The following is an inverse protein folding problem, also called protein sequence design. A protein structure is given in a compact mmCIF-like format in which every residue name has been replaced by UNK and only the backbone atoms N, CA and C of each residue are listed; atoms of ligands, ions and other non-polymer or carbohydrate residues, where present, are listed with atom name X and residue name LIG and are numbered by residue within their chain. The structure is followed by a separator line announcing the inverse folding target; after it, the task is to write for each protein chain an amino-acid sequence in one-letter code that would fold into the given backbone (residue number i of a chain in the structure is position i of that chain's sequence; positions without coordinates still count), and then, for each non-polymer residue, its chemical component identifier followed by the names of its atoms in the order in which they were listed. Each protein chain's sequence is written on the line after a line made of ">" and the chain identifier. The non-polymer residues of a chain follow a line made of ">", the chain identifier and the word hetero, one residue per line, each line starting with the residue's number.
data_IF_492900949769
#
_entry.id   IF_492900949769
#
_cell.length_a   1.000
_cell.length_b   1.000
_cell.length_c   1.000
_cell.angle_alpha   90.00
_cell.angle_beta   90.00
_cell.angle_gamma   90.00
#
_symmetry.space_group_name_H-M   'P 1'
#
loop_
_entity.id
_entity.type
_entity.pdbx_description
1 polymer ?
#
# COMPACT_ATOMS: atom_id res chain seq x y z
N UNK A 1 13.12 -10.70 -15.02
CA UNK A 1 11.49 -9.95 -16.09
C UNK A 1 10.56 -8.93 -15.21
N UNK A 2 11.09 -7.59 -15.79
CA UNK A 2 10.15 -6.79 -15.62
C UNK A 2 9.05 -6.67 -15.57
N UNK A 3 8.06 -6.57 -15.02
CA UNK A 3 6.52 -6.84 -15.05
C UNK A 3 6.15 -6.07 -15.47
N UNK A 4 5.53 -6.17 -17.21
CA UNK A 4 5.46 -4.97 -18.01
C UNK A 4 4.73 -3.98 -17.80
N UNK A 5 4.94 -2.81 -17.63
CA UNK A 5 3.38 -1.59 -17.05
C UNK A 5 2.54 -2.17 -18.97
N UNK A 6 1.09 -2.54 -18.21
CA UNK A 6 -0.10 -2.96 -19.48
C UNK A 6 -0.07 -1.29 -19.77
N UNK A 7 0.18 -1.19 -21.29
CA UNK A 7 -0.10 0.24 -21.99
C UNK A 7 -1.51 0.19 -22.48
N UNK A 8 -1.36 1.75 -22.55
CA UNK A 8 -3.21 2.30 -22.65
C UNK A 8 -3.21 2.15 -24.15
N UNK A 9 -4.11 1.50 -24.79
CA UNK A 9 -4.23 1.86 -26.06
C UNK A 9 -4.86 3.10 -26.72
N UNK A 10 -5.34 4.02 -25.53
CA UNK A 10 -6.03 5.09 -25.68
C UNK A 10 -5.47 6.28 -25.42
N UNK A 11 -4.61 6.60 -25.33
CA UNK A 11 -3.50 7.74 -24.80
C UNK A 11 -4.18 8.96 -24.46
N UNK A 12 -4.96 9.54 -25.70
CA UNK A 12 -5.68 10.85 -25.13
C UNK A 12 -7.16 10.98 -24.44
N UNK A 13 -7.34 9.35 -24.39
CA UNK A 13 -8.72 9.13 -23.71
C UNK A 13 -7.71 9.31 -21.90
N UNK A 14 -6.78 8.94 -21.82
CA UNK A 14 -6.06 8.35 -20.89
C UNK A 14 -5.64 10.01 -19.93
N UNK A 15 -5.27 10.97 -20.83
CA UNK A 15 -5.02 12.41 -19.95
C UNK A 15 -6.60 12.47 -20.23
N UNK A 16 -7.06 12.71 -20.87
CA UNK A 16 -8.47 13.17 -20.21
C UNK A 16 -9.13 12.64 -19.14
N UNK A 17 -8.82 11.47 -18.89
CA UNK A 17 -8.76 11.19 -17.83
C UNK A 17 -8.45 11.60 -16.52
N UNK A 18 -7.20 12.03 -16.48
CA UNK A 18 -6.35 12.69 -15.60
C UNK A 18 -6.71 13.85 -15.40
N UNK A 19 -7.29 14.59 -16.40
CA UNK A 19 -7.72 15.82 -16.19
C UNK A 19 -9.27 15.87 -15.53
N UNK A 20 -10.03 14.70 -15.80
CA UNK A 20 -11.05 14.81 -15.15
C UNK A 20 -11.11 14.80 -13.70
N UNK A 21 -10.26 13.47 -13.37
CA UNK A 21 -9.76 13.19 -11.66
C UNK A 21 -9.62 15.14 -11.21
N UNK A 22 -8.56 15.46 -11.84
CA UNK A 22 -8.47 17.01 -10.98
C UNK A 22 -10.01 17.95 -11.58
N UNK A 23 -10.57 18.34 -12.50
CA UNK A 23 -11.83 19.03 -12.81
C UNK A 23 -12.87 18.37 -12.08
N UNK A 24 -13.37 17.11 -11.97
CA UNK A 24 -14.97 16.59 -11.26
C UNK A 24 -14.17 16.02 -10.09
N UNK A 25 -13.54 15.52 -10.00
CA UNK A 25 -12.44 14.26 -8.71
C UNK A 25 -11.89 15.54 -7.45
N UNK A 26 -11.30 16.84 -7.58
CA UNK A 26 -10.62 17.34 -7.13
C UNK A 26 -9.34 16.95 -7.02
N UNK A 27 -8.88 15.95 -7.58
CA UNK A 27 -7.41 15.36 -7.54
C UNK A 27 -6.65 16.13 -8.36
N UNK A 28 -5.92 16.87 -8.43
CA UNK A 28 -4.71 17.81 -9.15
C UNK A 28 -3.85 17.48 -8.50
N UNK A 29 -3.35 17.30 -7.94
CA UNK A 29 -1.95 16.95 -7.47
C UNK A 29 -1.74 15.50 -7.92
N UNK A 30 -1.03 14.55 -8.52
CA UNK A 30 -0.29 13.33 -8.51
C UNK A 30 -0.64 12.57 -7.24
N UNK A 31 -1.35 11.06 -7.07
CA UNK A 31 -1.32 10.32 -6.10
C UNK A 31 -2.39 9.02 -6.78
N UNK A 32 -2.01 8.26 -5.94
CA UNK A 32 -2.57 6.96 -6.43
C UNK A 32 -4.34 6.79 -6.22
N UNK A 33 -4.75 7.54 -5.59
CA UNK A 33 -6.07 7.66 -5.87
C UNK A 33 -6.40 8.76 -7.04
N UNK A 34 -5.85 9.69 -7.69
CA UNK A 34 -5.82 9.64 -8.88
C UNK A 34 -5.78 8.95 -9.90
N UNK A 35 -4.97 8.42 -9.91
CA UNK A 35 -4.57 7.36 -10.42
C UNK A 35 -5.87 5.63 -10.64
N UNK A 36 -6.03 6.16 -9.64
CA UNK A 36 -7.55 5.01 -9.69
C UNK A 36 -8.70 5.28 -10.10
N UNK A 37 -8.70 6.93 -9.59
CA UNK A 37 -10.11 7.27 -10.41
C UNK A 37 -9.87 7.75 -11.65
N UNK A 38 -8.76 7.92 -12.19
CA UNK A 38 -8.46 8.33 -13.78
C UNK A 38 -8.62 6.76 -14.50
N UNK A 39 -8.07 5.66 -14.02
CA UNK A 39 -8.40 4.08 -14.54
C UNK A 39 -9.89 3.86 -14.54
N UNK A 40 -10.34 4.62 -13.67
CA UNK A 40 -12.21 3.80 -13.67
C UNK A 40 -12.94 4.74 -14.68
N UNK A 41 -12.30 5.85 -14.94
CA UNK A 41 -12.70 6.80 -16.07
C UNK A 41 -12.95 6.15 -17.21
N UNK A 42 -11.30 6.13 -17.82
CA UNK A 42 -10.65 5.71 -18.85
C UNK A 42 -11.21 4.66 -19.41
N UNK A 43 -11.49 2.90 -18.41
CA UNK A 43 -12.42 2.25 -18.80
C UNK A 43 -13.46 2.26 -19.08
N UNK A 44 -14.33 2.72 -18.02
CA UNK A 44 -16.15 3.28 -18.48
C UNK A 44 -16.33 3.98 -19.95
N UNK A 45 -15.06 4.98 -20.93
CA UNK A 45 -15.25 5.16 -21.52
C UNK A 45 -14.83 4.57 -22.35
N UNK A 46 -14.57 3.02 -22.75
CA UNK A 46 -14.22 2.10 -23.43
C UNK A 46 -12.58 1.89 -23.59
N UNK A 47 -11.87 2.33 -22.71
CA UNK A 47 -10.54 2.59 -22.75
C UNK A 47 -9.59 1.13 -22.45
N UNK A 48 -9.11 0.57 -23.20
CA UNK A 48 -8.63 -0.81 -23.02
C UNK A 48 -7.26 -0.49 -23.39
N UNK A 49 -6.79 -1.48 -22.39
CA UNK A 49 -5.15 -1.91 -22.35
C UNK A 49 -4.30 -3.05 -23.24
N UNK A 50 -2.93 -2.94 -23.17
CA UNK A 50 -2.50 -3.91 -24.26
C UNK A 50 -1.43 -4.80 -23.13
N UNK A 51 -1.65 -5.82 -23.09
CA UNK A 51 -0.80 -7.04 -22.25
C UNK A 51 -1.68 -7.36 -21.20
N UNK A 52 -1.08 -8.30 -20.29
CA UNK A 52 -1.62 -8.69 -19.15
C UNK A 52 -1.24 -7.90 -17.84
N UNK A 53 -1.95 -7.76 -16.96
CA UNK A 53 -1.63 -6.82 -15.65
C UNK A 53 -0.86 -7.60 -14.89
N UNK A 54 0.19 -7.06 -14.48
CA UNK A 54 1.09 -8.12 -13.31
C UNK A 54 0.59 -7.80 -12.40
N UNK A 55 0.99 -8.81 -11.63
CA UNK A 55 0.27 -9.46 -9.98
C UNK A 55 1.07 -8.31 -9.22
N UNK A 56 2.29 -7.70 -9.62
CA UNK A 56 2.87 -6.87 -8.70
C UNK A 56 2.39 -5.67 -9.00
N UNK A 57 1.41 -5.30 -9.66
CA UNK A 57 0.75 -3.69 -9.86
C UNK A 57 0.77 -2.83 -8.38
N UNK A 58 1.40 -2.16 -8.57
CA UNK A 58 0.95 -1.22 -6.99
C UNK A 58 -0.37 -0.71 -7.21
N UNK A 59 -0.76 -0.55 -8.28
CA UNK A 59 -2.34 0.65 -7.80
C UNK A 59 -3.95 -0.57 -7.89
N UNK A 60 -3.25 -2.25 -8.20
CA UNK A 60 -3.71 -3.57 -8.39
C UNK A 60 -4.38 -3.68 -6.74
N UNK A 61 -2.88 -3.84 -6.41
CA UNK A 61 -2.55 -4.13 -4.74
C UNK A 61 -3.41 -2.77 -3.69
N UNK A 62 -3.29 -2.10 -4.09
CA UNK A 62 -3.92 -0.82 -3.93
C UNK A 62 -5.39 -1.07 -3.52
N UNK A 63 -5.91 -1.23 -4.61
CA UNK A 63 -7.37 -1.58 -5.17
C UNK A 63 -8.21 -2.76 -4.06
N UNK A 64 -6.72 -3.91 -4.12
CA UNK A 64 -7.20 -5.53 -3.43
C UNK A 64 -7.09 -5.06 -2.04
N UNK A 65 -6.79 -4.04 -1.15
CA UNK A 65 -5.86 -3.65 0.30
C UNK A 65 -7.62 -2.93 0.79
N UNK A 66 -8.21 -2.36 -0.12
CA UNK A 66 -9.45 -1.39 0.05
C UNK A 66 -8.99 -0.04 1.51
N UNK A 67 -8.06 0.43 0.48
CA UNK A 67 -7.44 2.19 1.56
C UNK A 67 -8.61 2.68 1.42
N UNK A 68 -8.95 3.61 2.41
CA UNK A 68 -10.07 4.51 2.95
C UNK A 68 -9.36 4.97 3.86
N UNK A 69 -10.17 6.39 4.12
CA UNK A 69 -9.74 7.29 5.54
C UNK A 69 -10.82 6.31 6.69
N UNK A 70 -10.31 6.95 7.64
CA UNK A 70 -11.01 5.94 8.91
C UNK A 70 -12.68 6.25 9.16
N UNK A 71 -13.47 7.29 8.32
CA UNK A 71 -14.72 7.32 8.14
C UNK A 71 -15.24 6.85 6.85
N UNK A 72 -14.12 6.67 6.23
CA UNK A 72 -14.95 6.33 4.63
C UNK A 72 -14.88 7.63 3.63
N UNK A 73 -15.14 8.83 4.03
CA UNK A 73 -15.10 10.04 3.85
C UNK A 73 -14.52 10.72 2.73
N UNK A 74 -14.38 11.66 1.81
CA UNK A 74 -12.84 12.12 0.94
C UNK A 74 -12.17 12.97 1.90
N UNK A 75 -10.46 12.21 1.88
CA UNK A 75 -9.39 13.09 2.19
C UNK A 75 -9.61 14.17 2.00
N UNK A 76 -9.73 14.78 0.84
CA UNK A 76 -9.28 16.43 0.74
C UNK A 76 -7.88 16.97 1.21
N UNK A 77 -6.77 15.84 1.54
CA UNK A 77 -5.48 15.95 1.71
C UNK A 77 -5.30 16.04 3.11
N UNK A 78 -6.40 16.20 4.04
CA UNK A 78 -6.14 16.52 5.26
C UNK A 78 -6.62 14.94 6.45
N UNK A 79 -7.18 14.23 5.46
CA UNK A 79 -7.14 12.60 6.82
C UNK A 79 -6.56 11.84 5.84
N UNK A 80 -5.94 10.65 6.90
CA UNK A 80 -4.80 9.25 6.07
C UNK A 80 -5.42 8.71 5.53
N UNK A 81 -5.02 8.01 5.00
CA UNK A 81 -5.32 6.57 3.77
C UNK A 81 -4.66 5.73 4.36
N UNK A 82 -5.14 4.53 4.82
CA UNK A 82 -5.09 3.63 5.20
C UNK A 82 -5.57 2.29 4.66
N UNK A 83 -4.85 0.87 4.44
CA UNK A 83 -5.70 -0.56 3.72
C UNK A 83 -6.94 -0.80 5.42
N UNK A 84 -7.81 -0.97 4.61
CA UNK A 84 -8.84 -1.33 5.79
C UNK A 84 -8.33 -2.25 6.91
N UNK A 85 -8.06 -3.26 6.40
CA UNK A 85 -7.28 -3.85 7.39
C UNK A 85 -6.23 -3.28 8.57
N UNK A 86 -5.93 -2.20 8.12
CA UNK A 86 -4.92 -1.16 9.28
C UNK A 86 -5.75 -0.42 10.19
N UNK A 87 -6.92 -0.18 9.35
CA UNK A 87 -7.89 0.62 10.60
C UNK A 87 -8.78 -0.41 11.42
N UNK A 88 -9.00 -1.43 10.97
CA UNK A 88 -9.53 -2.32 11.89
C UNK A 88 -8.07 -3.26 13.27
N UNK A 89 -6.91 -2.60 12.94
CA UNK A 89 -6.27 -3.11 13.68
C UNK A 89 -5.39 -1.81 14.74
N UNK A 90 -5.75 -0.90 14.36
CA UNK A 90 -5.66 0.55 15.48
C UNK A 90 -6.52 0.91 16.44
N UNK A 91 -5.88 1.42 17.41
CA UNK A 91 -6.47 1.48 18.50
C UNK A 91 -7.17 3.31 18.38
N UNK A 92 -8.22 3.85 18.94
CA UNK A 92 -8.73 5.00 19.03
C UNK A 92 -7.85 6.10 19.06
N UNK A 93 -6.95 5.60 19.99
CA UNK A 93 -5.71 7.00 20.24
C UNK A 93 -4.61 6.74 18.81
N UNK A 94 -3.84 5.98 18.03
CA UNK A 94 -3.64 5.47 16.93
C UNK A 94 -4.38 6.49 15.75
N UNK A 95 -5.65 6.37 15.64
CA UNK A 95 -6.29 6.49 14.70
C UNK A 95 -6.44 8.12 14.79
N UNK A 96 -6.49 8.80 16.15
CA UNK A 96 -6.70 10.26 16.51
C UNK A 96 -5.17 10.71 15.85
N UNK A 97 -3.85 10.20 16.31
CA UNK A 97 -2.58 10.56 15.93
C UNK A 97 -2.40 10.52 14.99
N UNK A 98 -2.80 9.29 14.13
CA UNK A 98 -2.49 9.69 12.05
C UNK A 98 -2.86 10.58 11.74
N UNK A 99 -4.31 10.72 12.29
CA UNK A 99 -4.92 12.18 11.37
C UNK A 99 -4.49 13.86 11.55
N UNK A 100 -4.32 13.54 13.53
CA UNK A 100 -3.51 14.65 13.40
C UNK A 100 -2.24 15.31 12.90
N UNK A 101 -1.64 14.42 12.65
CA UNK A 101 -0.06 14.28 11.80
C UNK A 101 -0.62 14.62 10.25
N UNK A 102 -1.68 14.37 9.70
CA UNK A 102 -1.94 13.95 8.49
C UNK A 102 -2.41 15.44 8.40
N UNK A 103 -3.61 16.14 9.36
CA UNK A 103 -3.87 17.19 9.43
C UNK A 103 -2.59 18.64 9.84
N UNK A 104 -1.86 18.42 10.08
CA UNK A 104 -0.82 19.38 10.34
C UNK A 104 -0.07 19.59 9.60
N UNK A 105 0.41 18.09 8.65
CA UNK A 105 1.39 18.09 7.23
C UNK A 105 0.50 19.26 6.24
N UNK A 106 -0.92 18.58 6.35
CA UNK A 106 -2.00 19.83 5.30
C UNK A 106 -2.13 21.22 5.39
N UNK A 107 -1.55 21.15 6.70
CA UNK A 107 -1.74 23.20 6.87
C UNK A 107 -0.14 23.45 6.76
N UNK A 108 0.92 22.62 6.80
CA UNK A 108 1.80 23.33 5.95
C UNK A 108 2.49 22.74 4.71
N UNK A 109 1.30 22.64 3.53
CA UNK A 109 1.08 22.08 2.44
C UNK A 109 2.14 20.65 2.27
N UNK A 110 1.97 20.50 2.59
CA UNK A 110 2.57 18.94 2.61
C UNK A 110 1.43 18.10 1.94
N UNK A 111 1.93 16.93 1.44
CA UNK A 111 0.57 16.03 0.61
C UNK A 111 1.40 14.62 1.24
N UNK A 112 2.48 15.07 1.33
CA UNK A 112 3.11 13.35 2.24
C UNK A 112 3.55 13.60 3.18
N UNK A 113 2.89 12.98 4.30
CA UNK A 113 2.86 13.19 5.67
C UNK A 113 3.45 11.87 6.65
N UNK A 114 4.68 11.76 6.74
CA UNK A 114 5.20 10.56 7.52
C UNK A 114 4.27 10.15 8.39
N UNK A 115 4.11 9.01 8.90
CA UNK A 115 3.07 8.39 9.90
C UNK A 115 3.90 8.02 11.27
N UNK A 116 3.25 8.11 12.35
CA UNK A 116 3.88 7.66 13.46
C UNK A 116 4.01 6.20 13.69
N UNK A 117 5.34 5.95 14.06
CA UNK A 117 5.83 4.77 13.71
C UNK A 117 5.12 3.60 14.06
N UNK A 118 4.68 3.43 15.21
CA UNK A 118 3.43 1.96 15.61
C UNK A 118 2.28 1.99 14.44
N UNK A 119 1.71 3.45 13.97
CA UNK A 119 1.00 3.26 12.92
C UNK A 119 1.69 2.88 11.71
N UNK A 120 2.56 3.20 10.98
CA UNK A 120 3.17 2.77 9.97
C UNK A 120 3.65 1.56 10.01
N UNK A 121 3.92 0.51 11.25
CA UNK A 121 4.47 -0.98 11.23
C UNK A 121 2.82 -1.83 11.27
N UNK A 122 1.78 -1.14 11.95
CA UNK A 122 0.91 -1.79 11.79
C UNK A 122 0.01 -1.87 10.51
N UNK A 123 0.31 -0.48 9.69
CA UNK A 123 0.09 -0.41 7.78
C UNK A 123 0.39 -1.31 7.38
N UNK A 124 1.98 -1.37 7.48
CA UNK A 124 2.78 -2.67 6.73
C UNK A 124 2.55 -4.02 6.67
N UNK A 125 2.04 -4.25 8.09
CA UNK A 125 1.40 -5.54 8.41
C UNK A 125 0.13 -5.70 7.70
N UNK A 126 -0.47 -4.97 7.67
CA UNK A 126 -1.80 -4.95 7.00
C UNK A 126 -2.03 -5.48 5.91
N UNK A 127 -0.77 -4.21 4.53
CA UNK A 127 -0.61 -4.67 3.37
C UNK A 127 0.64 -6.12 3.11
N UNK A 128 1.01 -6.36 3.82
CA UNK A 128 1.63 -7.96 3.43
C UNK A 128 0.39 -9.07 3.66
N UNK A 129 -0.33 -9.27 4.74
CA UNK A 129 -1.42 -9.79 4.99
C UNK A 129 -2.47 -10.12 3.65
N UNK A 130 -2.70 -8.45 2.75
CA UNK A 130 -3.77 -8.14 1.97
C UNK A 130 -3.02 -8.93 0.85
N UNK A 131 -1.67 -8.95 0.64
CA UNK A 131 -0.93 -9.01 -0.83
C UNK A 131 -0.98 -10.51 -1.08
N UNK A 132 -1.21 -11.32 -0.23
CA UNK A 132 -1.14 -12.93 0.14
C UNK A 132 0.48 -13.67 0.05
N UNK A 133 1.21 -12.29 0.03
CA UNK A 133 2.56 -12.85 0.42
C UNK A 133 3.11 -13.52 1.53
N UNK A 134 2.85 -15.03 1.24
CA UNK A 134 3.41 -16.30 2.46
C UNK A 134 4.85 -15.37 2.56
N UNK A 135 5.18 -14.74 3.92
CA UNK A 135 6.08 -14.30 4.83
C UNK A 135 6.70 -16.10 4.91
N UNK A 136 7.63 -16.46 4.15
CA UNK A 136 8.55 -17.63 4.35
C UNK A 136 8.63 -17.33 6.00
N UNK A 137 8.57 -17.55 6.89
CA UNK A 137 8.88 -17.31 8.29
C UNK A 137 10.32 -17.87 7.89
N UNK A 138 11.48 -17.12 8.20
CA UNK A 138 12.40 -17.54 8.55
C UNK A 138 12.80 -17.93 9.86
N UNK A 139 12.10 -19.33 10.07
CA UNK A 139 12.56 -19.93 11.70
C UNK A 139 13.80 -20.33 10.93
N UNK A 140 14.45 -19.42 11.95
CA UNK A 140 16.40 -19.51 11.66
C UNK A 140 16.11 -21.19 12.50
N UNK A 141 16.22 -22.34 11.67
CA UNK A 141 16.76 -23.29 11.90
C UNK A 141 17.96 -23.30 13.09
N UNK A 142 18.01 -23.20 14.48
CA UNK A 142 19.11 -23.01 15.40
C UNK A 142 19.69 -24.60 15.55
N UNK A 143 20.70 -24.68 14.53
CA UNK A 143 21.10 -25.56 13.99
C UNK A 143 21.98 -25.85 15.47
N UNK A 144 21.21 -27.20 16.13
CA UNK A 144 21.58 -27.60 17.52
C UNK A 144 23.18 -27.92 17.01
N UNK A 145 24.32 -27.67 17.32
CA UNK A 145 25.49 -27.87 17.24
C UNK A 145 25.71 -29.63 17.75
N UNK A 146 26.02 -30.34 17.46
CA UNK A 146 26.21 -31.94 17.90
C UNK A 146 27.27 -31.34 18.96
N UNK A 147 26.86 -31.81 20.90
CA UNK A 147 27.70 -32.03 21.70
C UNK A 147 28.37 -33.02 21.26
N UNK A 148 30.23 -32.32 21.51
CA UNK A 148 30.98 -33.62 21.21
C UNK A 148 31.43 -34.30 22.65
N UNK A 149 30.73 -35.40 22.71
CA UNK A 149 31.02 -36.37 24.11
C UNK A 149 32.61 -36.62 23.57
N UNK A 150 33.66 -35.94 24.63
CA UNK A 150 34.95 -36.56 25.20
C UNK A 150 34.77 -38.54 25.21
N UNK A 151 35.46 -38.62 24.55
CA UNK A 151 35.59 -40.41 24.54
C UNK A 151 36.75 -40.58 25.34
N UNK A 152 36.71 -40.48 27.15
CA UNK A 152 38.19 -40.92 27.46
C UNK A 152 38.20 -42.28 27.39
N UNK A 153 39.59 -42.19 26.52
CA UNK A 153 40.12 -43.70 26.50
C UNK A 153 40.89 -43.82 27.96
N UNK A 154 40.53 -44.74 28.50
CA UNK A 154 41.19 -45.26 29.98
C UNK A 154 42.13 -46.29 28.86
N UNK A 155 43.86 -45.39 29.36
CA UNK A 155 44.56 -47.09 28.84
C UNK A 155 44.85 -47.59 30.27
N UNK A 156 45.23 -48.68 30.45
CA UNK A 156 45.71 -49.86 31.09
C UNK A 156 46.77 -49.88 30.28
#
# INVERSE_FOLDING_TARGET
>A
MAGGVAVKLSPKLWETAKEKACSEGGMCKHSARKMQWATQYYKKHGGKYGGSKSSSNRLHQWTKQKWRTADGSKSGGKKRYLPDKAWKSLSAGQIRRTNRAKLEGFKQGKQFVKQPKDVATIAAKARRLSSGSRTRSNSKRRRKSPSRSSVVRKLS
#
